data_IF_348529285528
#
_entry.id   IF_348529285528
#
_cell.length_a   1.000
_cell.length_b   1.000
_cell.length_c   1.000
_cell.angle_alpha   90.00
_cell.angle_beta   90.00
_cell.angle_gamma   90.00
#
_symmetry.space_group_name_H-M   'P 1'
#
loop_
_entity.id
_entity.type
_entity.pdbx_description
1 polymer ?
#
# COMPACT_ATOMS: atom_id res chain seq x y z
N UNK A 1 12.64 -0.27 5.73
CA UNK A 1 11.79 0.72 6.50
C UNK A 1 11.08 -0.05 7.36
N UNK A 2 10.53 0.36 8.61
CA UNK A 2 9.26 -0.09 9.56
C UNK A 2 8.71 0.82 9.34
N UNK A 3 6.99 0.96 9.53
CA UNK A 3 5.89 1.96 9.33
C UNK A 3 5.58 2.03 10.84
N UNK A 4 5.40 3.35 11.61
CA UNK A 4 4.92 3.37 12.61
C UNK A 4 3.49 3.57 12.53
N UNK A 5 2.59 2.43 12.52
CA UNK A 5 1.25 2.55 13.11
C UNK A 5 0.27 2.58 14.62
N UNK A 6 -1.18 3.66 13.58
CA UNK A 6 -1.15 3.46 15.18
C UNK A 6 -2.68 2.72 15.12
N UNK A 7 -2.86 2.46 16.36
CA UNK A 7 -3.82 0.99 16.48
C UNK A 7 -5.18 1.19 16.09
N UNK A 8 -5.94 2.16 15.48
CA UNK A 8 -7.01 2.69 14.80
C UNK A 8 -6.77 2.40 13.29
N UNK A 9 -5.74 2.94 12.61
CA UNK A 9 -5.46 2.33 11.42
C UNK A 9 -5.74 0.93 10.62
N UNK A 10 -6.81 0.71 10.74
CA UNK A 10 -6.94 -0.92 10.48
C UNK A 10 -7.56 -1.22 9.26
N UNK A 11 -8.20 -0.22 8.99
CA UNK A 11 -8.35 -0.13 7.18
C UNK A 11 -8.19 0.31 6.06
N UNK A 12 -7.17 -0.32 4.89
CA UNK A 12 -6.33 0.52 3.96
C UNK A 12 -8.16 0.69 3.08
N UNK A 13 -8.71 1.00 3.06
CA UNK A 13 -9.80 1.18 2.20
C UNK A 13 -10.52 2.76 2.25
N UNK A 14 -9.77 3.31 3.51
CA UNK A 14 -10.61 4.54 4.00
C UNK A 14 -8.98 5.67 3.04
N UNK A 15 -7.91 4.88 2.83
CA UNK A 15 -7.28 5.74 1.96
C UNK A 15 -7.37 6.22 0.57
N UNK A 16 -8.16 5.36 -0.06
CA UNK A 16 -8.71 5.81 -1.09
C UNK A 16 -9.38 7.11 -1.36
N UNK A 17 -10.32 7.52 -0.05
CA UNK A 17 -10.94 8.96 0.01
C UNK A 17 -10.25 9.75 -0.14
N UNK A 18 -8.87 9.90 0.74
CA UNK A 18 -7.58 10.24 1.02
C UNK A 18 -7.03 10.91 -0.41
N UNK A 19 -6.75 10.05 -1.17
CA UNK A 19 -6.19 10.29 -2.33
C UNK A 19 -6.91 10.58 -3.47
N UNK A 20 -8.18 10.66 -3.44
CA UNK A 20 -9.21 11.27 -4.19
C UNK A 20 -9.66 12.81 -3.90
N UNK A 21 -9.28 12.77 -2.40
CA UNK A 21 -9.50 14.37 -1.81
C UNK A 21 -8.62 15.22 -2.66
N UNK A 22 -7.33 14.54 -1.80
CA UNK A 22 -5.72 15.17 -2.36
C UNK A 22 -5.93 15.63 -4.12
N UNK A 23 -6.42 14.50 -4.92
CA UNK A 23 -6.19 14.76 -6.17
C UNK A 23 -6.99 15.86 -6.70
N UNK A 24 -8.55 16.04 -6.07
CA UNK A 24 -9.41 17.30 -6.66
C UNK A 24 -9.06 18.69 -6.19
N UNK A 25 -7.89 18.24 -4.68
CA UNK A 25 -7.68 19.46 -4.38
C UNK A 25 -6.46 20.21 -4.30
N UNK A 26 -5.42 19.20 -5.20
CA UNK A 26 -4.29 19.96 -5.38
C UNK A 26 -4.37 20.58 -6.66
N UNK A 27 -5.46 20.80 -7.57
CA UNK A 27 -5.70 22.36 -8.24
C UNK A 27 -5.58 23.20 -7.77
N UNK A 28 -6.03 23.35 -6.58
CA UNK A 28 -6.90 24.31 -5.78
C UNK A 28 -5.96 25.06 -4.38
N UNK A 29 -4.71 24.70 -4.40
CA UNK A 29 -3.70 25.16 -3.53
C UNK A 29 -4.65 24.75 -2.18
N UNK A 30 -5.60 24.33 -1.43
CA UNK A 30 -6.33 23.99 -0.57
C UNK A 30 -5.81 22.84 0.60
N UNK A 31 -5.07 22.09 0.01
CA UNK A 31 -4.78 20.61 0.75
C UNK A 31 -3.95 20.03 1.87
N UNK A 32 -4.34 21.12 2.54
CA UNK A 32 -3.67 20.83 4.50
C UNK A 32 -3.77 19.40 4.81
N UNK A 33 -2.81 18.77 5.12
CA UNK A 33 -2.86 17.64 5.96
C UNK A 33 -4.20 17.28 6.92
N UNK A 34 -4.10 18.97 7.54
CA UNK A 34 -5.75 18.63 8.37
C UNK A 34 -6.85 18.81 7.80
N UNK A 35 -7.14 19.80 6.86
CA UNK A 35 -7.98 19.77 5.63
C UNK A 35 -8.19 18.47 5.42
N UNK A 36 -7.38 17.64 4.76
CA UNK A 36 -7.86 15.93 4.17
C UNK A 36 -8.53 15.20 5.22
N UNK A 37 -7.61 15.68 6.76
CA UNK A 37 -8.24 14.55 7.81
C UNK A 37 -9.74 14.93 8.08
N UNK A 38 -10.15 16.54 8.32
CA UNK A 38 -11.58 17.00 8.14
C UNK A 38 -12.47 16.33 7.01
N UNK A 39 -11.95 16.44 5.77
CA UNK A 39 -12.40 15.96 4.85
C UNK A 39 -12.78 14.40 4.68
N UNK A 40 -11.95 13.84 5.32
CA UNK A 40 -12.04 12.30 5.44
C UNK A 40 -13.16 11.71 6.91
N UNK A 41 -12.90 12.69 8.02
CA UNK A 41 -14.07 12.34 9.18
C UNK A 41 -15.62 12.62 8.62
N UNK A 42 -15.59 13.70 7.83
CA UNK A 42 -16.89 13.94 7.52
C UNK A 42 -17.58 13.35 6.38
N UNK A 43 -16.22 12.99 5.04
CA UNK A 43 -17.23 11.99 4.13
C UNK A 43 -17.32 10.70 5.48
N UNK A 44 -16.80 9.72 5.95
CA UNK A 44 -17.05 8.78 6.72
C UNK A 44 -18.80 8.75 7.33
N UNK A 45 -18.77 10.44 7.79
CA UNK A 45 -20.19 10.13 8.49
C UNK A 45 -21.95 10.10 7.09
N UNK A 46 -21.24 10.28 5.73
CA UNK A 46 -22.27 10.61 5.04
C UNK A 46 -21.92 9.43 4.60
N UNK A 47 -21.10 8.12 5.35
CA UNK A 47 -21.56 6.91 4.59
C UNK A 47 -23.21 5.79 4.89
N UNK A 48 -23.50 5.50 3.76
CA UNK A 48 -24.39 4.64 4.46
C UNK A 48 -23.91 3.48 4.99
N UNK A 49 -25.10 3.16 6.29
CA UNK A 49 -24.79 2.31 7.76
C UNK A 49 -24.69 0.80 6.66
N UNK A 50 -23.57 -0.30 7.26
CA UNK A 50 -23.42 -1.40 6.40
C UNK A 50 -25.20 -1.72 7.38
N UNK A 51 -25.60 -3.37 6.39
CA UNK A 51 -26.66 -3.34 6.71
C UNK A 51 -26.50 -4.38 8.39
N UNK A 52 -27.24 -4.42 8.90
CA UNK A 52 -27.87 -5.17 10.52
C UNK A 52 -26.67 -6.19 10.94
N UNK A 53 -26.64 -6.65 10.09
CA UNK A 53 -25.88 -8.08 10.32
C UNK A 53 -24.46 -7.92 10.09
N UNK A 54 -23.91 -7.21 9.93
CA UNK A 54 -22.17 -7.07 9.52
C UNK A 54 -21.88 -5.95 10.76
N UNK A 55 -22.42 -5.66 11.58
CA UNK A 55 -22.15 -4.25 12.57
C UNK A 55 -20.78 -4.39 13.04
N UNK A 56 -20.29 -5.69 13.51
CA UNK A 56 -18.60 -6.19 14.30
C UNK A 56 -18.12 -5.27 12.85
N UNK A 57 -17.82 -4.21 12.50
CA UNK A 57 -16.64 -3.42 11.76
C UNK A 57 -15.69 -2.91 12.33
N UNK A 58 -14.46 -3.43 12.66
CA UNK A 58 -13.04 -3.11 13.21
C UNK A 58 -12.39 -1.84 12.46
N UNK A 59 -11.85 -0.85 13.10
CA UNK A 59 -11.00 -0.01 12.37
C UNK A 59 -11.98 1.73 11.96
N UNK A 60 -13.30 1.23 12.44
CA UNK A 60 -14.23 2.50 11.83
C UNK A 60 -13.73 4.09 12.54
N UNK A 61 -13.57 4.54 11.67
CA UNK A 61 -13.08 6.34 11.91
C UNK A 61 -14.08 7.28 12.79
N UNK A 62 -13.96 7.04 13.93
CA UNK A 62 -14.83 7.78 14.89
C UNK A 62 -14.64 9.02 15.16
N UNK A 63 -13.09 9.64 14.83
CA UNK A 63 -12.45 10.81 15.61
C UNK A 63 -11.75 11.03 14.56
N UNK A 64 -11.58 13.10 14.91
CA UNK A 64 -10.69 13.80 14.23
C UNK A 64 -8.81 12.68 14.18
N UNK A 65 -9.11 12.70 15.34
CA UNK A 65 -7.36 11.55 15.42
C UNK A 65 -7.65 10.65 14.62
N UNK A 66 -8.18 9.96 14.22
CA UNK A 66 -8.46 8.80 13.86
C UNK A 66 -8.08 8.78 12.06
N UNK A 67 -8.78 10.03 11.97
CA UNK A 67 -8.67 10.56 10.85
C UNK A 67 -7.19 11.53 10.49
N UNK A 68 -6.97 11.67 11.16
CA UNK A 68 -5.11 12.34 10.92
C UNK A 68 -4.24 11.00 11.42
N UNK A 69 -4.53 10.23 11.84
CA UNK A 69 -3.85 9.06 11.70
C UNK A 69 -3.39 8.27 10.34
N UNK A 70 -4.67 8.21 9.81
CA UNK A 70 -5.10 7.55 8.45
C UNK A 70 -4.43 8.79 7.48
N UNK A 71 -4.22 10.10 7.35
CA UNK A 71 -3.47 10.97 6.77
C UNK A 71 -2.14 10.62 6.83
N UNK A 72 -1.71 10.68 8.32
CA UNK A 72 -0.02 10.59 8.30
C UNK A 72 0.30 8.93 7.99
N UNK A 73 -0.51 7.93 7.67
CA UNK A 73 0.03 6.77 7.39
C UNK A 73 0.06 6.54 5.53
N UNK A 74 -1.28 7.59 5.05
CA UNK A 74 -1.06 7.85 3.57
C UNK A 74 0.32 8.94 3.06
N UNK A 75 0.69 9.51 4.08
CA UNK A 75 2.10 10.33 3.71
C UNK A 75 3.20 9.18 4.10
N UNK A 76 3.20 8.68 4.84
CA UNK A 76 4.49 7.30 4.73
C UNK A 76 4.51 6.29 3.72
N UNK A 77 3.09 6.01 3.65
CA UNK A 77 3.08 5.29 2.31
C UNK A 77 3.09 6.62 0.69
N UNK A 78 3.69 7.25 0.86
CA UNK A 78 3.71 8.65 -0.14
C UNK A 78 2.91 8.29 -0.89
N UNK A 79 1.43 8.12 -0.23
CA UNK A 79 -0.05 8.56 -1.37
C UNK A 79 0.02 9.85 -1.33
N UNK A 80 0.56 10.70 -0.23
CA UNK A 80 0.50 11.91 0.68
C UNK A 80 2.15 12.37 0.28
N UNK A 81 2.54 13.60 -0.57
CA UNK A 81 3.57 14.27 0.02
C UNK A 81 3.63 14.67 1.02
N UNK A 82 4.99 14.46 1.83
CA UNK A 82 5.47 14.96 3.25
C UNK A 82 5.86 16.06 3.26
N UNK A 83 5.89 16.78 1.93
CA UNK A 83 6.64 18.09 1.82
C UNK A 83 5.56 19.06 1.33
N UNK A 84 4.35 19.08 0.31
CA UNK A 84 3.40 19.72 -0.13
C UNK A 84 1.82 18.49 0.27
N UNK A 85 0.86 19.90 -0.03
CA UNK A 85 -0.52 19.02 0.13
C UNK A 85 -0.70 18.18 -1.01
N UNK A 86 0.13 18.03 -1.82
CA UNK A 86 -0.59 17.11 -3.33
C UNK A 86 -0.18 15.51 -2.96
N UNK A 87 -0.09 14.79 -3.87
CA UNK A 87 -0.15 13.70 -3.89
C UNK A 87 1.58 13.17 -3.99
N UNK A 88 1.75 12.28 -3.72
CA UNK A 88 3.27 11.29 -3.55
C UNK A 88 3.09 10.67 -4.99
N UNK A 89 4.38 9.95 -5.03
CA UNK A 89 4.65 9.33 -6.31
C UNK A 89 3.24 7.84 -6.17
N UNK A 90 3.28 7.14 -5.21
CA UNK A 90 2.11 6.09 -5.12
C UNK A 90 0.75 7.01 -5.22
N UNK A 91 0.58 7.63 -5.09
CA UNK A 91 -0.94 8.53 -4.67
C UNK A 91 -0.82 9.07 -6.39
N UNK A 92 0.23 9.16 -7.13
CA UNK A 92 -0.14 9.34 -7.87
C UNK A 92 -0.59 8.61 -9.02
N UNK A 93 0.08 7.34 -8.56
CA UNK A 93 0.22 5.91 -9.35
C UNK A 93 -1.23 5.05 -9.09
N UNK A 94 -1.97 5.55 -7.67
CA UNK A 94 -3.67 5.36 -7.55
C UNK A 94 -4.31 6.22 -8.30
N UNK A 95 -3.84 7.21 -8.17
CA UNK A 95 -5.11 8.35 -8.77
C UNK A 95 -5.17 8.09 -9.84
N UNK A 96 -4.82 7.49 -11.06
CA UNK A 96 -4.87 7.11 -12.36
C UNK A 96 -5.55 6.11 -12.72
N UNK A 97 -5.68 5.37 -11.42
CA UNK A 97 -6.61 4.02 -12.02
C UNK A 97 -8.06 4.13 -12.17
N UNK A 98 -8.98 3.42 -12.79
CA UNK A 98 -10.59 3.36 -12.44
C UNK A 98 -10.83 3.40 -11.31
N UNK A 99 -10.34 2.73 -10.44
CA UNK A 99 -10.97 2.30 -8.96
C UNK A 99 -11.16 3.48 -8.09
N UNK A 100 -10.38 4.51 -7.99
CA UNK A 100 -10.69 5.64 -7.55
C UNK A 100 -12.20 6.49 -8.05
N UNK A 101 -12.32 6.34 -9.46
CA UNK A 101 -13.54 7.16 -9.81
C UNK A 101 -14.71 6.83 -8.76
N UNK A 102 -14.95 5.80 -8.09
CA UNK A 102 -16.12 6.31 -7.51
C UNK A 102 -16.30 6.77 -5.94
N UNK A 103 -14.69 6.74 -5.48
CA UNK A 103 -14.52 7.90 -4.53
C UNK A 103 -14.54 9.38 -5.00
N UNK A 104 -14.26 9.34 -5.74
CA UNK A 104 -13.98 10.60 -6.56
C UNK A 104 -15.33 10.92 -6.81
N UNK A 105 -16.50 10.82 -7.61
CA UNK A 105 -17.93 10.95 -7.36
C UNK A 105 -18.98 10.99 -6.27
N UNK A 106 -18.13 10.51 -5.56
CA UNK A 106 -19.01 10.42 -3.81
C UNK A 106 -18.14 12.07 -2.96
N UNK A 107 -16.89 12.07 -3.47
CA UNK A 107 -17.00 13.37 -2.80
C UNK A 107 -16.97 14.54 -3.61
N UNK A 108 -17.83 14.79 -4.89
CA UNK A 108 -18.28 15.68 -5.44
C UNK A 108 -20.23 15.35 -5.05
N UNK A 109 -20.38 14.50 -4.81
CA UNK A 109 -22.06 14.65 -4.14
C UNK A 109 -22.81 14.07 -5.29
N UNK A 110 -21.53 13.25 -6.18
CA UNK A 110 -22.46 12.16 -7.73
C UNK A 110 -22.94 11.20 -7.23
N UNK A 111 -22.27 10.52 -6.63
CA UNK A 111 -22.30 9.00 -6.45
C UNK A 111 -22.56 9.00 -4.38
N UNK A 112 -23.73 8.09 -4.01
CA UNK A 112 -23.65 7.66 -2.88
C UNK A 112 -22.29 6.18 -2.10
N UNK A 113 -21.96 5.86 -1.59
CA UNK A 113 -20.77 4.92 -0.78
C UNK A 113 -21.77 4.15 0.49
N UNK A 114 -21.35 3.14 0.79
CA UNK A 114 -21.74 2.30 1.70
C UNK A 114 -20.52 2.08 2.87
N UNK A 115 -20.45 2.03 3.73
CA UNK A 115 -18.96 1.53 4.81
C UNK A 115 -18.43 0.35 4.13
N UNK A 116 -19.17 -0.23 3.50
CA UNK A 116 -18.65 -1.76 3.02
C UNK A 116 -17.87 -1.22 1.38
N UNK A 117 -18.25 -0.38 0.77
CA UNK A 117 -17.46 -0.09 -0.14
C UNK A 117 -16.12 0.88 -0.02
N UNK A 118 -16.41 0.92 0.86
CA UNK A 118 -15.03 2.05 1.63
C UNK A 118 -14.18 1.13 2.24
N UNK A 119 -14.38 0.05 2.87
CA UNK A 119 -13.49 -1.43 3.58
C UNK A 119 -13.51 -2.40 2.62
N UNK A 120 -13.90 -2.64 2.03
CA UNK A 120 -13.55 -3.55 0.56
C UNK A 120 -12.54 -2.94 -0.15
N UNK A 121 -11.68 -3.73 -0.50
CA UNK A 121 -10.83 -3.78 -1.55
C UNK A 121 -11.20 -4.45 -3.27
N UNK A 122 -11.30 -3.66 -4.63
CA UNK A 122 -11.33 -4.61 -5.72
C UNK A 122 -9.98 -5.62 -5.23
N UNK A 123 -10.29 -6.44 -6.28
CA UNK A 123 -8.33 -7.49 -6.75
C UNK A 123 -7.55 -6.22 -7.26
N UNK A 124 -7.45 -5.42 -8.10
CA UNK A 124 -6.72 -4.53 -8.09
C UNK A 124 -5.69 -3.71 -7.32
N UNK A 125 -6.58 -3.43 -6.36
CA UNK A 125 -6.50 -2.57 -5.12
C UNK A 125 -5.78 -3.19 -4.16
N UNK A 126 -6.79 -4.91 -3.75
CA UNK A 126 -5.93 -5.54 -3.15
C UNK A 126 -4.21 -5.66 -3.57
N UNK A 127 -3.87 -6.10 -4.49
CA UNK A 127 -2.74 -6.20 -4.97
C UNK A 127 -1.60 -4.61 -5.31
N UNK A 128 -2.81 -3.42 -5.44
CA UNK A 128 -1.63 -2.18 -5.28
C UNK A 128 -1.19 -1.95 -3.39
N UNK A 129 -2.23 -1.73 -2.49
CA UNK A 129 -2.20 -2.01 -1.72
C UNK A 129 -1.47 -2.90 -0.84
N UNK A 130 -1.34 -4.68 -1.22
CA UNK A 130 -0.12 -5.28 -1.10
C UNK A 130 1.40 -4.89 -1.32
N UNK A 131 1.62 -4.88 -2.55
CA UNK A 131 2.74 -4.20 -3.04
C UNK A 131 3.03 -3.00 -2.16
N UNK A 132 2.19 -2.25 -1.92
CA UNK A 132 2.33 -0.77 -1.46
C UNK A 132 3.39 -1.14 0.25
N UNK A 133 2.18 -1.38 0.89
CA UNK A 133 2.66 -1.92 1.88
C UNK A 133 4.15 -3.06 2.24
N UNK A 134 4.10 -4.15 1.50
CA UNK A 134 5.40 -4.51 1.59
C UNK A 134 6.74 -4.19 1.34
N UNK A 135 6.77 -2.76 0.43
CA UNK A 135 7.70 -2.35 -0.14
C UNK A 135 8.16 -0.95 1.09
N UNK A 136 6.65 -0.79 1.17
CA UNK A 136 7.51 0.45 2.72
C UNK A 136 7.72 0.14 3.92
N UNK A 137 6.64 -1.31 3.96
CA UNK A 137 7.32 -1.99 5.56
C UNK A 137 7.81 -3.60 5.39
N UNK A 138 8.94 -3.48 4.63
CA UNK A 138 9.78 -4.56 4.12
C UNK A 138 10.30 -4.88 5.20
N UNK A 139 10.61 -4.57 5.70
CA UNK A 139 11.44 -5.33 7.31
C UNK A 139 10.44 -5.67 8.37
N UNK A 140 9.32 -5.89 8.32
CA UNK A 140 8.42 -6.32 9.45
C UNK A 140 6.73 -7.25 8.50
N UNK A 141 6.51 -6.57 7.69
CA UNK A 141 4.77 -6.97 6.93
C UNK A 141 5.64 -8.86 6.34
N UNK A 142 6.87 -8.67 5.09
CA UNK A 142 6.94 -9.77 4.39
C UNK A 142 7.35 -10.20 5.73
N UNK A 143 8.06 -10.88 6.70
CA UNK A 143 8.30 -11.73 7.92
C UNK A 143 6.67 -11.93 8.68
N UNK A 144 5.80 -11.17 8.96
CA UNK A 144 4.61 -11.28 9.45
C UNK A 144 4.34 -12.46 8.73
N UNK A 145 4.14 -12.31 7.27
CA UNK A 145 3.25 -12.74 5.77
C UNK A 145 3.57 -14.43 5.96
N UNK A 146 4.90 -14.53 6.29
CA UNK A 146 5.72 -15.46 6.34
C UNK A 146 5.81 -16.40 7.57
N UNK A 147 5.24 -15.55 8.48
CA UNK A 147 4.72 -16.38 10.07
C UNK A 147 3.86 -16.99 9.88
N UNK A 148 2.54 -15.87 9.00
CA UNK A 148 0.98 -16.13 9.07
C UNK A 148 0.97 -17.24 8.13
N UNK A 149 1.55 -17.70 7.18
CA UNK A 149 1.60 -18.60 6.32
C UNK A 149 2.02 -19.78 7.08
N UNK A 150 3.15 -19.75 8.10
CA UNK A 150 3.49 -21.41 8.41
C UNK A 150 2.39 -21.62 9.63
N UNK A 151 2.22 -20.36 10.51
CA UNK A 151 1.21 -20.95 11.49
C UNK A 151 -0.17 -21.22 10.75
N UNK A 152 -0.91 -20.77 9.94
CA UNK A 152 -2.19 -20.72 9.15
C UNK A 152 -3.61 -20.01 10.16
N UNK A 153 -3.46 -20.78 11.67
CA UNK A 153 -4.81 -20.39 11.95
C UNK A 153 -3.76 -19.96 13.56
N UNK A 154 -4.34 -18.38 13.68
CA UNK A 154 -3.92 -18.06 15.41
C UNK A 154 -4.55 -16.73 15.52
N UNK A 155 -4.37 -16.84 17.58
CA UNK A 155 -5.36 -15.49 17.74
C UNK A 155 -4.48 -14.38 17.53
N UNK A 156 -5.09 -13.07 17.76
CA UNK A 156 -4.48 -12.06 17.70
C UNK A 156 -3.07 -11.80 19.19
N UNK A 157 -3.97 -12.46 20.35
CA UNK A 157 -2.36 -12.27 21.22
C UNK A 157 -1.39 -13.18 20.76
N UNK A 158 -1.69 -14.29 20.01
CA UNK A 158 -0.41 -14.84 19.57
C UNK A 158 0.29 -14.18 18.62
N UNK A 159 -0.37 -14.22 17.77
CA UNK A 159 -0.10 -12.91 16.93
C UNK A 159 1.03 -11.58 17.49
N UNK A 160 0.54 -11.29 18.61
CA UNK A 160 1.00 -9.96 19.14
C UNK A 160 2.42 -9.98 19.88
N UNK A 161 2.37 -11.39 20.91
CA UNK A 161 3.24 -11.79 21.54
C UNK A 161 4.50 -12.32 20.34
N UNK A 162 4.73 -13.17 19.10
CA UNK A 162 5.39 -13.94 18.37
C UNK A 162 6.46 -12.18 16.97
N UNK A 163 5.19 -11.31 17.00
CA UNK A 163 5.47 -10.75 16.27
C UNK A 163 6.41 -9.34 17.29
N UNK A 164 6.20 -9.56 18.32
CA UNK A 164 6.73 -7.98 19.56
C UNK A 164 8.18 -8.62 19.75
N UNK A 165 7.98 -10.08 19.84
CA UNK A 165 9.17 -10.70 20.96
C UNK A 165 10.24 -11.48 19.93
N UNK A 166 9.80 -11.42 18.96
CA UNK A 166 10.71 -12.32 17.95
C UNK A 166 10.77 -11.45 16.84
N UNK A 167 10.17 -11.06 16.21
CA UNK A 167 10.09 -10.47 14.64
C UNK A 167 10.55 -8.78 14.66
N UNK A 168 10.23 -8.13 15.62
CA UNK A 168 10.46 -6.78 15.90
C UNK A 168 11.89 -6.71 16.02
N UNK A 169 12.38 -7.50 17.06
CA UNK A 169 14.02 -7.27 17.64
C UNK A 169 14.81 -7.53 16.31
N UNK A 170 14.45 -8.32 15.53
CA UNK A 170 15.08 -9.09 14.63
C UNK A 170 14.89 -8.22 13.61
N UNK A 171 14.14 -7.17 13.30
CA UNK A 171 13.80 -5.96 12.49
C UNK A 171 14.83 -4.97 12.59
N UNK A 172 14.19 -4.59 14.50
CA UNK A 172 15.75 -3.49 14.59
C UNK A 172 17.24 -3.85 14.36
N UNK A 173 17.35 -5.27 14.59
CA UNK A 173 18.73 -5.48 14.45
C UNK A 173 19.63 -5.36 13.34
N UNK A 174 18.36 -5.66 12.12
CA UNK A 174 18.48 -5.20 10.81
C UNK A 174 18.87 -3.67 10.40
N UNK A 175 17.91 -3.15 11.01
CA UNK A 175 17.85 -1.52 10.94
C UNK A 175 19.59 -0.81 11.43
N UNK A 176 19.82 -1.46 12.39
CA UNK A 176 20.49 -1.24 13.14
C UNK A 176 22.17 -1.51 12.88
N UNK A 177 22.10 -2.93 11.61
CA UNK A 177 23.80 -3.34 11.03
C UNK A 177 23.71 -1.75 9.90
N UNK A 178 22.55 -1.77 9.50
CA UNK A 178 22.67 -0.42 7.99
C UNK A 178 22.46 0.69 8.73
N UNK A 179 22.42 1.12 9.51
CA UNK A 179 22.82 2.18 10.17
C UNK A 179 23.60 2.82 9.87
N UNK A 180 23.85 4.49 10.54
CA UNK A 180 25.22 5.15 10.12
C UNK A 180 25.58 5.59 12.06
N UNK A 181 26.29 6.15 12.32
CA UNK A 181 26.85 6.15 13.72
C UNK A 181 25.45 6.82 15.06
N UNK A 182 25.07 8.37 14.15
CA UNK A 182 24.13 8.93 14.79
C UNK A 182 23.15 7.96 15.06
N UNK A 183 23.09 7.37 13.95
CA UNK A 183 20.96 6.09 13.99
C UNK A 183 21.56 5.40 14.96
N UNK A 184 22.66 4.67 15.07
CA UNK A 184 22.92 3.55 16.56
C UNK A 184 22.84 4.12 17.42
N UNK A 185 22.86 5.54 17.99
CA UNK A 185 22.55 5.66 19.54
C UNK A 185 21.20 5.44 19.88
N UNK A 186 20.11 6.02 18.92
CA UNK A 186 19.10 6.14 19.33
C UNK A 186 18.09 4.59 18.51
N UNK A 187 18.45 3.69 18.16
CA UNK A 187 18.31 2.05 17.81
C UNK A 187 18.57 1.18 18.61
N UNK A 188 19.54 1.37 19.22
CA UNK A 188 20.44 0.37 20.74
C UNK A 188 19.48 0.59 21.60
N UNK A 189 19.26 1.18 22.26
CA UNK A 189 18.42 1.39 23.17
C UNK A 189 17.17 0.69 23.18
N UNK A 190 16.40 0.81 22.31
CA UNK A 190 15.19 0.59 21.36
C UNK A 190 15.05 -1.25 20.81
N UNK A 191 16.53 -1.39 20.55
CA UNK A 191 17.06 -2.84 20.61
C UNK A 191 16.90 -3.71 22.45
N UNK A 192 17.69 -2.70 22.97
CA UNK A 192 17.76 -3.65 24.37
C UNK A 192 16.54 -3.70 24.71
N UNK A 193 15.50 -2.92 24.79
CA UNK A 193 14.12 -2.70 25.20
C UNK A 193 13.31 -3.67 24.43
N UNK A 194 13.41 -3.86 23.25
CA UNK A 194 12.91 -4.84 22.39
C UNK A 194 12.86 -6.51 22.87
N UNK A 195 14.14 -6.85 23.60
CA UNK A 195 14.67 -7.95 23.69
C UNK A 195 14.39 -8.39 24.86
N UNK A 196 13.87 -7.59 26.08
CA UNK A 196 13.61 -8.20 26.94
C UNK A 196 11.77 -8.05 27.09
N UNK A 197 10.94 -7.84 25.90
CA UNK A 197 9.20 -7.48 26.04
C UNK A 197 8.61 -9.09 26.63
N UNK A 198 9.45 -10.15 26.23
CA UNK A 198 8.97 -10.98 27.03
C UNK A 198 8.84 -11.24 28.40
N UNK A 199 9.84 -11.05 29.05
CA UNK A 199 10.43 -10.64 30.34
C UNK A 199 9.35 -9.71 30.91
N UNK A 200 9.44 -8.77 30.59
CA UNK A 200 8.60 -7.69 30.97
C UNK A 200 7.13 -7.95 30.81
N UNK A 201 6.31 -8.59 29.85
CA UNK A 201 4.89 -8.95 29.56
C UNK A 201 4.67 -9.85 30.45
N UNK A 202 5.64 -11.05 31.03
CA UNK A 202 5.46 -11.91 32.41
C UNK A 202 5.44 -11.58 33.61
N UNK A 203 5.71 -10.47 33.37
CA UNK A 203 5.62 -10.08 35.13
C UNK A 203 4.11 -9.14 35.10
N UNK A 204 3.13 -9.01 34.36
CA UNK A 204 2.11 -9.10 34.57
C UNK A 204 0.87 -10.45 34.31
N UNK A 205 0.47 -10.76 35.55
CA UNK A 205 -0.17 -11.69 35.96
C UNK A 205 -1.41 -11.72 35.87
N UNK A 206 -2.76 -10.07 35.98
CA UNK A 206 -3.79 -10.47 35.23
C UNK A 206 -3.62 -9.97 34.06
N UNK A 207 -4.75 -10.09 32.68
CA UNK A 207 -4.97 -9.76 31.69
C UNK A 207 -5.23 -8.12 31.64
N UNK A 208 -6.12 -8.06 32.62
CA UNK A 208 -6.66 -6.40 33.27
C UNK A 208 -5.48 -5.25 33.26
N UNK A 209 -4.14 -5.91 33.96
CA UNK A 209 -2.85 -5.08 34.21
C UNK A 209 -2.17 -4.97 32.97
N UNK A 210 -2.65 -5.93 32.04
CA UNK A 210 -1.44 -6.30 30.89
C UNK A 210 -2.14 -4.96 29.88
N UNK A 211 -3.60 -5.46 29.66
CA UNK A 211 -4.13 -4.49 28.55
C UNK A 211 -3.89 -2.96 29.13
N UNK A 212 -3.87 -2.78 30.25
CA UNK A 212 -3.69 -1.52 30.39
C UNK A 212 -1.93 -0.65 30.39
N UNK A 213 -1.04 -1.49 30.48
CA UNK A 213 0.41 -0.94 30.03
C UNK A 213 0.44 -0.59 29.16
N UNK A 214 1.45 0.47 29.14
CA UNK A 214 2.76 0.76 28.03
C UNK A 214 2.99 0.10 27.16
N UNK A 215 3.34 -1.10 27.52
CA UNK A 215 3.90 -2.67 26.22
C UNK A 215 2.95 -3.11 25.72
N UNK A 216 1.72 -3.12 26.06
CA UNK A 216 0.42 -3.93 25.15
C UNK A 216 0.30 -2.72 24.77
N UNK A 217 -0.04 -1.40 24.84
CA UNK A 217 -0.34 -0.29 23.98
C UNK A 217 0.90 -0.31 22.71
N UNK A 218 1.98 -0.39 23.01
CA UNK A 218 3.15 -0.66 21.66
C UNK A 218 2.81 -2.15 20.92
N UNK A 219 2.33 -2.80 21.69
CA UNK A 219 2.11 -4.61 20.71
C UNK A 219 0.91 -3.63 19.84
N UNK A 220 -0.10 -3.29 20.24
CA UNK A 220 -1.54 -2.75 19.81
C UNK A 220 -1.32 -1.72 18.80
N UNK A 221 -0.35 -0.50 18.44
CA UNK A 221 0.07 -0.11 17.25
C UNK A 221 0.73 -0.57 16.36
N UNK A 222 1.80 -1.62 16.40
CA UNK A 222 2.48 -2.36 15.41
C UNK A 222 1.40 -3.46 15.05
N UNK A 223 0.85 -4.63 15.77
CA UNK A 223 0.71 -5.88 15.13
C UNK A 223 -0.75 -5.78 14.40
N UNK A 224 -1.86 -5.33 15.55
CA UNK A 224 -3.26 -5.24 15.09
C UNK A 224 -3.48 -4.84 13.94
N UNK A 225 -3.06 -3.10 13.57
CA UNK A 225 -3.32 -2.75 11.85
C UNK A 225 -2.98 -3.36 10.56
N UNK A 226 -2.03 -4.46 10.92
CA UNK A 226 -1.00 -5.17 10.03
C UNK A 226 -1.90 -6.48 9.59
N UNK A 227 -2.61 -6.87 10.83
CA UNK A 227 -3.30 -7.95 10.35
C UNK A 227 -4.40 -7.97 9.76
N UNK A 228 -5.33 -6.76 10.38
CA UNK A 228 -6.48 -6.00 9.20
C UNK A 228 -6.03 -5.53 7.94
N UNK A 229 -5.10 -5.03 7.59
CA UNK A 229 -4.16 -4.58 6.27
C UNK A 229 -4.52 -6.14 5.56
N UNK A 230 -3.91 -7.03 6.84
CA UNK A 230 -3.52 -8.61 5.94
C UNK A 230 -5.56 -9.10 5.53
N UNK A 231 -6.29 -9.15 6.40
CA UNK A 231 -7.83 -9.01 5.89
C UNK A 231 -8.61 -8.11 4.89
N UNK A 232 -7.99 -7.19 4.80
CA UNK A 232 -8.44 -6.38 3.50
C UNK A 232 -7.69 -6.80 2.48
N UNK A 233 -6.89 -7.10 1.93
CA UNK A 233 -5.85 -7.64 1.16
C UNK A 233 -6.33 -9.07 1.17
N UNK A 234 -7.10 -9.59 1.35
CA UNK A 234 -7.66 -10.83 1.39
C UNK A 234 -6.61 -12.23 1.68
N UNK A 235 -5.58 -12.11 2.49
CA UNK A 235 -4.51 -13.09 2.67
C UNK A 235 -5.59 -13.73 4.05
N UNK A 236 -6.02 -12.84 5.01
CA UNK A 236 -6.25 -13.70 5.71
C UNK A 236 -7.85 -13.18 5.99
N UNK A 237 -8.70 -14.32 7.06
CA UNK A 237 -9.90 -14.35 7.04
C UNK A 237 -10.22 -14.12 8.56
N UNK A 238 -11.68 -13.52 9.33
CA UNK A 238 -11.82 -13.03 10.47
C UNK A 238 -12.61 -14.51 10.89
N UNK A 239 -12.18 -15.47 11.60
CA UNK A 239 -12.99 -16.75 11.87
C UNK A 239 -14.10 -16.76 13.18
N UNK A 240 -13.35 -15.85 13.90
CA UNK A 240 -13.80 -15.11 15.56
C UNK A 240 -13.80 -14.03 15.97
N UNK A 241 -13.69 -13.26 17.25
CA UNK A 241 -13.72 -12.21 17.59
C UNK A 241 -11.89 -12.21 18.08
N UNK A 242 -11.36 -11.63 17.05
CA UNK A 242 -9.57 -11.82 17.74
C UNK A 242 -8.79 -13.36 17.33
N UNK A 243 -9.26 -13.94 16.37
CA UNK A 243 -8.87 -15.25 15.58
C UNK A 243 -9.07 -15.21 13.76
N UNK A 244 -7.58 -15.39 13.37
CA UNK A 244 -7.34 -15.10 12.55
C UNK A 244 -6.92 -16.83 11.55
N UNK A 245 -7.64 -16.92 10.39
CA UNK A 245 -7.30 -17.90 9.17
C UNK A 245 -6.59 -17.32 8.10
N UNK A 246 -5.43 -18.29 7.78
CA UNK A 246 -4.94 -18.02 5.96
C UNK A 246 -6.22 -18.47 4.81
N UNK A 247 -6.61 -17.49 4.03
CA UNK A 247 -7.34 -17.57 3.05
C UNK A 247 -7.30 -18.67 1.83
N UNK A 248 -8.61 -19.51 1.57
CA UNK A 248 -7.77 -20.48 1.05
C UNK A 248 -7.29 -20.93 -0.76
N UNK A 249 -7.42 -19.57 -1.01
CA UNK A 249 -6.59 -18.73 -2.12
C UNK A 249 -5.00 -18.72 -1.76
N UNK A 250 -5.10 -17.94 -0.21
CA UNK A 250 -3.23 -17.91 -0.56
C UNK A 250 -2.78 -19.59 0.18
N UNK A 251 -3.38 -20.64 0.66
CA UNK A 251 -2.71 -21.64 1.09
C UNK A 251 -2.52 -22.09 -0.56
N UNK A 252 -3.34 -21.96 -1.26
CA UNK A 252 -3.12 -22.77 -2.31
C UNK A 252 -1.99 -22.29 -3.40
N UNK A 253 -1.58 -21.37 -2.70
CA UNK A 253 -0.44 -20.74 -3.05
C UNK A 253 1.35 -20.16 -2.71
N UNK A 254 1.13 -20.77 -1.01
CA UNK A 254 2.02 -20.34 0.17
C UNK A 254 2.90 -20.65 -0.13
N UNK A 255 3.61 -21.76 -1.16
CA UNK A 255 5.13 -21.66 -1.69
C UNK A 255 5.46 -20.22 -2.21
N UNK A 256 4.36 -20.10 -3.35
CA UNK A 256 5.33 -18.73 -3.70
C UNK A 256 4.59 -17.43 -3.43
N UNK A 257 4.08 -16.82 -2.62
CA UNK A 257 4.14 -16.84 -1.52
C UNK A 257 5.34 -16.40 -1.07
N UNK A 258 5.93 -17.49 0.23
CA UNK A 258 6.70 -17.27 0.60
C UNK A 258 8.21 -16.89 0.08
N UNK A 259 8.25 -17.87 -1.06
CA UNK A 259 9.13 -17.51 -2.27
C UNK A 259 9.73 -15.53 -2.67
N UNK A 260 8.38 -14.92 -3.27
CA UNK A 260 8.62 -13.95 -3.62
C UNK A 260 8.48 -12.84 -2.57
N UNK A 261 8.14 -13.26 -0.85
CA UNK A 261 8.54 -12.06 -0.02
C UNK A 261 10.43 -12.58 0.28
N UNK A 262 10.95 -13.46 -0.40
CA UNK A 262 12.40 -13.88 0.20
C UNK A 262 13.37 -13.05 -0.78
N UNK A 263 12.58 -12.34 -1.46
CA UNK A 263 13.37 -11.85 -2.48
C UNK A 263 14.01 -10.05 -1.58
N UNK A 264 14.74 -9.54 -2.09
CA UNK A 264 15.54 -8.43 -1.61
C UNK A 264 14.57 -6.30 -1.86
N UNK A 265 14.73 -5.89 -1.04
CA UNK A 265 13.48 -5.03 -1.89
C UNK A 265 14.06 -4.36 -3.11
N UNK A 266 14.98 -4.18 -3.77
CA UNK A 266 15.46 -4.06 -4.96
C UNK A 266 14.90 -4.93 -6.33
N UNK A 267 14.41 -5.97 -5.72
CA UNK A 267 13.42 -6.96 -6.25
C UNK A 267 12.24 -7.98 -6.35
N UNK A 268 11.62 -7.09 -5.27
CA UNK A 268 10.42 -7.48 -4.63
C UNK A 268 9.09 -6.85 -5.78
N UNK A 269 9.24 -5.83 -6.06
CA UNK A 269 8.28 -5.18 -6.97
C UNK A 269 7.82 -5.62 -8.08
N UNK A 270 9.22 -6.38 -8.65
CA UNK A 270 9.44 -6.88 -10.26
C UNK A 270 8.53 -8.35 -9.58
N UNK A 271 8.96 -9.19 -8.58
CA UNK A 271 8.41 -10.44 -8.12
C UNK A 271 7.29 -10.53 -8.11
N UNK A 272 6.79 -9.14 -7.25
CA UNK A 272 5.28 -9.03 -6.97
C UNK A 272 4.05 -9.26 -8.26
N UNK A 273 4.50 -8.66 -9.48
CA UNK A 273 3.91 -8.34 -10.75
C UNK A 273 4.33 -9.45 -11.40
N UNK A 274 5.91 -10.09 -11.36
CA UNK A 274 5.61 -11.32 -12.03
C UNK A 274 4.82 -12.52 -11.57
N UNK A 275 4.80 -12.58 -10.38
CA UNK A 275 4.52 -13.93 -9.71
C UNK A 275 2.87 -13.79 -9.13
N UNK A 276 2.81 -12.74 -8.59
CA UNK A 276 2.00 -12.80 -7.07
C UNK A 276 0.40 -12.31 -7.90
N UNK A 277 0.90 -11.38 -9.35
CA UNK A 277 -0.11 -10.52 -9.98
C UNK A 277 -0.88 -11.34 -9.90
N UNK A 278 -0.94 -12.61 -11.45
CA UNK A 278 -1.56 -13.14 -11.96
C UNK A 278 -2.40 -14.42 -10.97
N UNK A 279 -1.90 -14.67 -9.79
CA UNK A 279 -2.56 -15.34 -8.41
C UNK A 279 -4.03 -14.79 -7.85
N UNK A 280 -3.47 -13.12 -7.55
CA UNK A 280 -4.23 -12.16 -6.91
C UNK A 280 -5.22 -11.94 -8.04
N UNK A 281 -5.24 -11.45 -8.98
CA UNK A 281 -6.02 -11.04 -9.88
C UNK A 281 -6.67 -12.71 -10.58
N UNK A 282 -7.65 -12.81 -10.82
CA UNK A 282 -8.81 -13.75 -11.60
C UNK A 282 -8.54 -13.39 -13.29
N UNK A 283 -8.13 -14.59 -13.49
CA UNK A 283 -8.30 -14.31 -15.55
C UNK A 283 -7.08 -13.94 -15.97
N UNK A 284 -6.13 -13.15 -15.13
CA UNK A 284 -5.02 -12.32 -15.30
C UNK A 284 -4.13 -13.06 -16.80
N UNK A 285 -3.99 -12.66 -17.60
CA UNK A 285 -3.31 -12.91 -18.84
C UNK A 285 -1.68 -12.19 -19.08
N UNK A 286 -1.01 -12.44 -20.00
CA UNK A 286 0.21 -11.68 -20.20
C UNK A 286 -0.16 -10.36 -21.20
N UNK A 287 -0.22 -9.04 -21.34
CA UNK A 287 -0.51 -8.19 -21.91
C UNK A 287 -0.01 -7.96 -23.55
N UNK A 288 -0.75 -7.89 -24.03
CA UNK A 288 -0.24 -8.12 -25.50
C UNK A 288 0.76 -7.36 -25.56
N UNK A 289 1.42 -6.77 -26.52
CA UNK A 289 2.53 -5.75 -27.25
C UNK A 289 1.58 -4.38 -27.62
N UNK A 290 0.07 -4.58 -28.09
CA UNK A 290 -0.76 -3.27 -28.53
C UNK A 290 -0.76 -2.68 -27.27
N UNK A 291 -1.75 -3.63 -26.36
CA UNK A 291 -2.41 -3.05 -25.13
C UNK A 291 -1.31 -2.58 -24.46
N UNK A 292 -0.01 -3.20 -24.06
CA UNK A 292 1.14 -2.72 -23.09
C UNK A 292 1.72 -0.89 -24.17
N UNK A 293 1.65 -0.88 -25.35
CA UNK A 293 1.74 0.14 -25.82
C UNK A 293 0.85 1.56 -25.69
N UNK A 294 -0.42 0.83 -26.12
CA UNK A 294 -1.96 1.78 -25.41
C UNK A 294 -1.73 1.99 -24.46
N UNK A 295 -1.55 1.50 -23.46
CA UNK A 295 -2.00 1.54 -21.93
C UNK A 295 -0.70 2.39 -21.18
N UNK A 296 0.46 2.60 -22.01
CA UNK A 296 2.05 3.33 -21.66
C UNK A 296 1.60 4.38 -21.98
N UNK A 297 1.43 5.02 -23.62
CA UNK A 297 0.48 6.10 -23.86
C UNK A 297 -0.35 6.63 -23.00
N UNK A 298 -1.43 6.30 -22.63
CA UNK A 298 -2.90 6.43 -22.34
C UNK A 298 -2.37 6.85 -20.84
N UNK A 299 -1.13 6.05 -20.17
CA UNK A 299 -1.23 6.78 -18.72
C UNK A 299 -0.05 8.00 -18.54
N UNK A 300 0.82 7.79 -19.59
CA UNK A 300 1.81 8.74 -19.56
C UNK A 300 1.16 10.52 -19.82
N UNK A 301 0.40 10.20 -20.71
CA UNK A 301 -0.65 11.57 -21.34
C UNK A 301 -1.56 12.09 -20.05
N UNK A 302 -2.05 10.83 -19.85
CA UNK A 302 -2.92 11.48 -18.42
C UNK A 302 -2.34 11.75 -17.18
N UNK A 303 -0.58 11.25 -16.57
CA UNK A 303 -0.17 11.74 -15.46
C UNK A 303 1.15 12.92 -15.82
N UNK A 304 0.98 13.13 -17.05
CA UNK A 304 1.86 14.48 -17.78
C UNK A 304 0.89 15.90 -17.45
N UNK A 305 -0.21 15.36 -18.14
CA UNK A 305 -1.42 16.42 -17.97
C UNK A 305 -1.42 16.85 -16.57
N UNK A 306 -1.74 16.22 -15.69
CA UNK A 306 -1.90 16.44 -14.86
C UNK A 306 -1.05 17.32 -13.57
N UNK A 307 0.54 16.17 -14.07
CA UNK A 307 1.74 16.77 -13.30
C UNK A 307 2.33 18.28 -13.81
N UNK A 308 1.83 18.96 -15.08
CA UNK A 308 2.11 19.91 -15.81
C UNK A 308 3.57 19.80 -16.50
N UNK A 309 4.13 18.79 -16.70
CA UNK A 309 5.40 18.36 -16.76
C UNK A 309 6.09 16.93 -17.19
N UNK A 310 6.89 16.83 -17.29
CA UNK A 310 7.46 15.58 -17.56
C UNK A 310 7.31 14.31 -16.52
N UNK A 311 7.09 13.30 -16.65
CA UNK A 311 6.73 12.12 -16.11
C UNK A 311 7.95 11.00 -15.60
N UNK A 312 8.34 10.70 -14.41
CA UNK A 312 9.68 9.78 -13.80
C UNK A 312 9.14 8.50 -14.64
N UNK A 313 10.55 7.88 -14.90
CA UNK A 313 9.84 6.30 -15.77
C UNK A 313 9.70 5.36 -14.72
N UNK A 314 10.20 5.79 -13.59
CA UNK A 314 9.74 4.17 -12.30
C UNK A 314 8.26 4.42 -11.63
N UNK A 315 8.02 6.05 -11.88
CA UNK A 315 6.08 5.90 -11.69
C UNK A 315 5.54 5.60 -12.83
N UNK A 316 5.83 6.38 -14.45
CA UNK A 316 5.10 5.88 -15.16
C UNK A 316 4.87 3.70 -15.15
N UNK A 317 6.32 3.31 -14.94
CA UNK A 317 6.20 1.94 -14.83
C UNK A 317 5.37 1.00 -14.15
N UNK A 318 4.90 1.48 -12.62
CA UNK A 318 4.09 1.25 -11.98
C UNK A 318 2.65 1.69 -12.15
N UNK A 319 2.82 2.67 -12.69
CA UNK A 319 1.29 3.49 -13.05
C UNK A 319 0.38 2.02 -14.27
N UNK A 320 1.44 2.21 -15.36
CA UNK A 320 1.31 0.99 -16.17
C UNK A 320 0.55 -0.47 -15.36
N UNK A 321 1.40 -0.76 -15.52
CA UNK A 321 1.82 -2.19 -14.63
C UNK A 321 -0.08 -2.44 -13.94
N UNK A 322 -0.35 -1.52 -12.94
CA UNK A 322 -1.50 -1.25 -12.15
C UNK A 322 -3.12 -1.35 -13.09
N UNK A 323 -2.76 -0.13 -14.11
CA UNK A 323 -3.46 0.02 -15.47
C UNK A 323 -3.76 -1.24 -16.06
N UNK A 324 -2.76 -2.10 -16.94
CA UNK A 324 -3.14 -3.02 -17.44
C UNK A 324 -3.96 -4.48 -16.42
N UNK A 325 -3.57 -4.35 -15.52
CA UNK A 325 -4.66 -5.18 -14.19
C UNK A 325 -6.02 -4.74 -13.92
N UNK A 326 -6.29 -3.50 -14.38
CA UNK A 326 -7.93 -3.38 -14.55
C UNK A 326 -8.55 -3.77 -15.41
N UNK A 327 -7.72 -4.66 -17.02
CA UNK A 327 -7.68 -5.10 -17.78
C UNK A 327 -7.62 -6.47 -17.83
N UNK A 328 -7.49 -7.44 -16.51
CA UNK A 328 -6.78 -8.35 -16.78
C UNK A 328 -5.33 -8.83 -16.95
N UNK A 329 -4.37 -7.75 -17.29
CA UNK A 329 -3.25 -7.95 -18.09
C UNK A 329 -2.29 -8.09 -17.01
N UNK A 330 -1.22 -8.37 -17.30
CA UNK A 330 -0.06 -8.57 -16.65
C UNK A 330 1.22 -7.95 -17.24
N UNK A 331 1.75 -7.01 -16.60
CA UNK A 331 3.39 -6.92 -17.56
C UNK A 331 4.19 -6.21 -16.06
N UNK A 332 5.32 -6.35 -16.25
CA UNK A 332 6.30 -5.86 -14.79
C UNK A 332 6.76 -4.59 -15.38
N UNK A 333 7.20 -4.16 -14.37
CA UNK A 333 8.32 -3.03 -14.40
C UNK A 333 9.05 -3.26 -15.66
N UNK A 334 10.15 -3.79 -15.37
CA UNK A 334 11.34 -4.41 -16.48
C UNK A 334 10.51 -4.25 -17.93
N UNK A 335 9.66 -5.05 -18.09
CA UNK A 335 8.74 -5.10 -19.38
C UNK A 335 8.50 -3.39 -19.88
N UNK A 336 7.52 -2.97 -19.02
CA UNK A 336 7.24 -1.81 -19.57
C UNK A 336 8.68 -0.49 -19.63
N UNK A 337 9.68 -1.00 -19.07
CA UNK A 337 11.03 -0.05 -19.49
C UNK A 337 11.72 -0.49 -20.49
N UNK A 338 11.75 -1.93 -20.91
CA UNK A 338 11.78 -2.62 -22.36
C UNK A 338 11.28 -1.65 -23.52
N UNK A 339 9.72 -1.84 -23.17
CA UNK A 339 9.07 -0.76 -23.94
C UNK A 339 9.67 0.48 -24.52
N UNK A 340 9.91 0.79 -23.68
CA UNK A 340 9.72 2.65 -23.21
C UNK A 340 11.60 2.52 -23.94
N UNK A 341 12.64 1.78 -23.91
CA UNK A 341 13.74 1.70 -24.15
C UNK A 341 14.06 1.58 -25.75
N UNK A 342 13.20 0.33 -26.26
CA UNK A 342 12.47 0.03 -27.25
C UNK A 342 12.16 0.78 -28.27
N UNK A 343 10.90 1.73 -27.77
CA UNK A 343 10.31 3.54 -28.44
C UNK A 343 10.84 3.89 -28.84
N UNK A 344 12.01 4.19 -27.83
CA UNK A 344 12.73 5.37 -27.85
C UNK A 344 13.70 5.15 -29.23
N UNK A 345 14.18 3.98 -29.35
CA UNK A 345 14.89 3.91 -30.38
C UNK A 345 14.33 3.90 -31.58
N UNK A 346 12.87 3.59 -31.74
CA UNK A 346 12.47 3.34 -32.94
C UNK A 346 11.97 4.60 -33.69
N UNK A 347 11.66 5.58 -32.87
CA UNK A 347 10.74 6.71 -32.51
C UNK A 347 11.64 7.70 -32.09
N UNK A 348 13.05 8.62 -32.50
CA UNK A 348 13.64 9.12 -31.62
C UNK A 348 13.41 10.73 -31.44
N UNK A 349 12.59 11.00 -32.49
CA UNK A 349 12.22 12.25 -32.77
C UNK A 349 10.63 12.53 -32.22
N UNK A 350 10.03 11.26 -32.00
CA UNK A 350 8.62 11.31 -30.95
C UNK A 350 8.78 10.94 -29.37
N UNK A 351 9.62 10.52 -29.22
CA UNK A 351 9.74 10.04 -27.50
C UNK A 351 11.24 10.99 -27.15
N UNK A 352 11.49 11.73 -26.40
CA UNK A 352 11.97 11.92 -25.69
C UNK A 352 12.12 11.69 -23.78
N UNK A 353 13.70 11.46 -23.89
CA UNK A 353 14.19 10.87 -22.24
C UNK A 353 15.11 11.80 -21.94
N UNK A 354 14.89 12.69 -20.52
CA UNK A 354 15.96 13.37 -20.04
C UNK A 354 16.37 12.70 -18.61
N UNK A 355 17.57 13.09 -18.08
CA UNK A 355 18.06 13.00 -16.87
C UNK A 355 17.28 14.15 -16.06
N UNK A 356 16.35 14.05 -15.06
CA UNK A 356 16.17 14.30 -13.76
C UNK A 356 16.94 15.01 -12.70
N UNK A 357 16.67 15.54 -11.96
CA UNK A 357 17.19 16.01 -10.73
C UNK A 357 17.82 15.33 -9.47
N UNK A 358 17.37 14.21 -9.70
CA UNK A 358 17.23 12.82 -8.37
C UNK A 358 17.92 11.80 -8.98
N UNK A 359 18.64 11.79 -10.17
CA UNK A 359 19.85 10.77 -10.69
C UNK A 359 18.20 9.89 -11.26
N UNK A 360 17.41 9.95 -11.57
CA UNK A 360 16.22 9.33 -12.30
C UNK A 360 15.81 9.81 -13.96
N UNK A 361 15.20 8.72 -14.93
CA UNK A 361 14.99 9.15 -16.17
C UNK A 361 13.68 9.92 -15.90
N UNK A 362 13.02 10.26 -17.00
CA UNK A 362 12.14 11.28 -16.95
C UNK A 362 11.57 10.97 -18.42
N UNK A 363 10.34 10.79 -19.23
CA UNK A 363 9.62 11.29 -19.85
C UNK A 363 9.46 12.28 -20.08
N UNK A 364 10.09 13.35 -21.14
CA UNK A 364 9.17 14.56 -21.37
C UNK A 364 8.07 14.34 -22.52
N UNK A 365 7.96 13.31 -23.23
CA UNK A 365 7.09 13.35 -24.68
C UNK A 365 6.97 12.11 -25.40
N UNK A 366 5.93 11.88 -25.52
CA UNK A 366 5.44 10.42 -26.47
C UNK A 366 4.65 10.95 -27.44
N UNK A 367 4.51 11.05 -28.81
CA UNK A 367 3.96 11.24 -29.48
C UNK A 367 3.97 10.48 -31.02
N UNK A 368 3.15 9.07 -30.48
CA UNK A 368 2.74 8.00 -31.24
C UNK A 368 2.03 7.58 -32.01
N UNK A 369 1.47 7.50 -33.47
CA UNK A 369 0.35 7.42 -34.36
C UNK A 369 -0.26 5.79 -33.85
N UNK A 370 -1.82 5.53 -34.05
CA UNK A 370 -2.16 4.39 -33.69
C UNK A 370 -1.51 3.35 -34.75
N UNK A 371 -1.02 3.77 -35.71
CA UNK A 371 -0.49 2.67 -36.79
C UNK A 371 0.66 2.59 -35.97
N UNK A 372 2.09 3.24 -35.83
CA UNK A 372 3.17 2.58 -34.80
C UNK A 372 3.25 2.20 -33.38
N UNK A 373 1.92 1.69 -33.18
CA UNK A 373 1.35 1.21 -31.91
C UNK A 373 1.23 -0.23 -32.14
N UNK A 374 0.46 -0.58 -33.33
CA UNK A 374 0.49 -1.88 -34.04
C UNK A 374 1.74 -2.55 -34.52
N UNK A 375 2.67 -2.45 -34.45
CA UNK A 375 4.21 -2.51 -35.12
C UNK A 375 5.18 -2.90 -34.19
#
# INVERSE_FOLDING_TARGET
MMIESHGEVCRLGYLRLIVAAAKSESARDQASQSFLASILEESVKKLKAPPASQVDVVGLVRSTVAARNYVSLAADLNLLSKKSPTLGENGIVYAFTRSIAHSEAFLRGEAELSLLDVITLKPVERLFFFWLLVVNDYLVLPSIIRWVLETESFSRLEAMNYVMEELYPQALRSILAAAGKRAQSELLPKLEAAQRYREERLKYSRKAEWIRSSLYAKYRHIVPPRLEWLVDLGLLRRVKRGRYEVSDQVLGHKALFIKTLSYPPSKITEQIFSTLAPVMIQYAGKASREALNKELINTFNAISTYLGGPVKIRLLELAVCIRLLENNQVATPSQIRETINKLSVLYPDKIYLVPGPDDNLYLTRINLSPKELAL
#
